data_IF_070832109713
#
_entry.id   IF_070832109713
#
_cell.length_a   1.000
_cell.length_b   1.000
_cell.length_c   1.000
_cell.angle_alpha   90.00
_cell.angle_beta   90.00
_cell.angle_gamma   90.00
#
_symmetry.space_group_name_H-M   'P 1'
#
loop_
_entity.id
_entity.type
_entity.pdbx_description
1 polymer ?
#
# COMPACT_ATOMS: atom_id res chain seq x y z
N UNK A 1 -32.98 26.95 -30.94
CA UNK A 1 -33.23 27.10 -29.70
C UNK A 1 -32.97 25.92 -29.12
N UNK A 2 -33.62 24.76 -29.44
CA UNK A 2 -33.91 23.46 -28.73
C UNK A 2 -32.49 22.76 -28.92
N UNK A 3 -31.38 22.44 -29.29
CA UNK A 3 -30.09 22.30 -29.84
C UNK A 3 -29.10 23.13 -28.69
N UNK A 4 -29.26 24.37 -28.84
CA UNK A 4 -28.71 24.94 -27.62
C UNK A 4 -28.81 24.81 -26.61
N UNK A 5 -30.56 24.51 -25.86
CA UNK A 5 -30.84 24.48 -24.67
C UNK A 5 -30.19 22.93 -24.35
N UNK A 6 -30.31 21.74 -25.27
CA UNK A 6 -29.82 20.58 -25.24
C UNK A 6 -27.87 20.78 -24.66
N UNK A 7 -27.47 21.64 -25.68
CA UNK A 7 -25.80 21.17 -25.32
C UNK A 7 -25.69 21.82 -24.21
N UNK A 8 -26.55 22.83 -23.62
CA UNK A 8 -26.18 23.84 -22.32
C UNK A 8 -26.36 22.46 -21.24
N UNK A 9 -27.54 22.13 -20.86
CA UNK A 9 -28.18 21.09 -20.51
C UNK A 9 -26.84 20.04 -20.14
N UNK A 10 -26.23 19.50 -21.28
CA UNK A 10 -25.28 18.50 -20.99
C UNK A 10 -24.14 19.02 -20.64
N UNK A 11 -23.56 20.04 -20.84
CA UNK A 11 -22.52 20.67 -20.34
C UNK A 11 -23.04 20.86 -18.80
N UNK A 12 -23.65 21.63 -18.55
CA UNK A 12 -24.10 21.86 -16.95
C UNK A 12 -23.88 20.34 -16.32
N UNK A 13 -24.67 19.09 -17.27
CA UNK A 13 -24.70 18.01 -16.10
C UNK A 13 -23.11 17.74 -15.80
N UNK A 14 -22.42 17.55 -16.81
CA UNK A 14 -20.91 17.30 -16.61
C UNK A 14 -20.19 18.08 -16.01
N UNK A 15 -20.61 19.35 -16.02
CA UNK A 15 -20.03 20.30 -14.60
C UNK A 15 -20.48 19.93 -13.53
N UNK A 16 -21.17 19.33 -13.30
CA UNK A 16 -21.82 19.07 -11.89
C UNK A 16 -21.07 17.60 -11.45
N UNK A 17 -21.18 16.92 -12.47
CA UNK A 17 -20.28 15.31 -12.27
C UNK A 17 -18.84 15.68 -12.07
N UNK A 18 -18.42 16.32 -12.66
CA UNK A 18 -16.98 17.02 -12.42
C UNK A 18 -16.61 17.13 -11.14
N UNK A 19 -17.73 18.15 -10.21
CA UNK A 19 -17.69 19.03 -9.08
C UNK A 19 -18.26 17.63 -8.32
N UNK A 20 -18.49 16.60 -8.46
CA UNK A 20 -19.30 15.86 -7.43
C UNK A 20 -18.32 15.07 -7.52
N UNK A 21 -17.36 14.42 -8.46
CA UNK A 21 -15.88 13.76 -8.51
C UNK A 21 -15.23 14.50 -7.73
N UNK A 22 -14.74 15.78 -7.92
CA UNK A 22 -13.73 16.32 -7.22
C UNK A 22 -14.04 16.42 -5.37
N UNK A 23 -15.56 16.58 -4.87
CA UNK A 23 -16.17 16.23 -3.69
C UNK A 23 -15.52 14.72 -3.30
N UNK A 24 -16.44 14.10 -3.83
CA UNK A 24 -16.09 12.95 -3.34
C UNK A 24 -14.67 12.06 -3.41
N UNK A 25 -13.88 12.54 -4.30
CA UNK A 25 -12.32 12.26 -4.39
C UNK A 25 -11.87 12.57 -3.14
N UNK A 26 -11.35 11.53 -2.17
CA UNK A 26 -10.88 12.19 -1.03
C UNK A 26 -9.31 12.33 -1.48
N UNK A 27 -8.67 13.24 -0.17
CA UNK A 27 -7.30 13.67 -0.13
C UNK A 27 -6.32 13.54 0.77
N UNK A 28 -5.06 13.23 0.45
CA UNK A 28 -4.11 13.05 1.68
C UNK A 28 -3.52 14.33 2.34
N UNK A 29 -3.94 14.10 3.13
CA UNK A 29 -3.75 15.67 4.00
C UNK A 29 -1.94 16.05 3.63
N UNK A 30 -1.78 16.87 3.77
CA UNK A 30 -0.23 17.23 3.55
C UNK A 30 0.49 17.36 5.29
N UNK A 31 1.53 16.46 5.00
CA UNK A 31 2.01 16.39 6.65
C UNK A 31 2.87 17.42 6.86
N UNK A 32 2.92 17.73 8.20
CA UNK A 32 3.61 18.82 9.11
C UNK A 32 4.90 18.55 9.27
N UNK A 33 5.85 19.53 9.42
CA UNK A 33 7.32 19.19 10.03
C UNK A 33 7.98 18.18 10.91
N UNK A 34 6.80 18.32 11.68
CA UNK A 34 6.93 17.19 12.45
C UNK A 34 6.83 15.27 11.71
N UNK A 35 6.24 15.46 11.30
CA UNK A 35 6.03 14.02 10.51
C UNK A 35 7.18 13.91 9.29
N UNK A 36 8.18 14.54 9.38
CA UNK A 36 9.33 14.37 8.61
C UNK A 36 10.46 13.71 9.76
N UNK A 37 10.18 13.32 10.73
CA UNK A 37 11.22 13.20 11.83
C UNK A 37 11.25 12.12 12.58
N UNK A 38 12.02 10.80 12.91
CA UNK A 38 11.78 9.57 13.57
C UNK A 38 12.44 9.68 14.41
N UNK A 39 12.22 8.60 15.37
CA UNK A 39 12.94 8.27 16.48
C UNK A 39 13.45 7.11 15.79
N UNK A 40 14.70 6.30 16.50
CA UNK A 40 15.48 5.36 16.91
C UNK A 40 15.24 4.82 17.96
N UNK A 41 15.02 3.30 18.29
CA UNK A 41 15.14 2.71 19.49
C UNK A 41 16.51 2.82 20.28
N UNK A 42 17.17 3.11 19.42
CA UNK A 42 18.90 3.02 19.76
C UNK A 42 18.84 4.24 21.01
N UNK A 43 17.99 5.45 20.13
CA UNK A 43 18.24 6.80 21.04
C UNK A 43 16.86 7.28 20.61
N UNK A 44 15.66 6.72 21.32
CA UNK A 44 14.60 7.03 21.85
C UNK A 44 13.92 8.88 21.99
N UNK A 45 15.03 10.00 22.66
CA UNK A 45 14.75 10.84 22.83
C UNK A 45 15.01 11.75 21.91
N UNK A 46 15.96 11.42 20.66
CA UNK A 46 16.34 12.33 19.39
C UNK A 46 15.95 12.08 18.20
N UNK A 47 15.64 13.31 17.95
CA UNK A 47 14.58 13.26 16.52
C UNK A 47 15.34 13.41 15.24
N UNK A 48 15.66 12.79 14.28
CA UNK A 48 16.01 12.96 13.38
C UNK A 48 15.32 12.83 11.81
N UNK A 49 15.90 13.81 11.05
CA UNK A 49 14.92 14.14 9.77
C UNK A 49 15.17 12.61 9.05
N UNK A 50 13.87 12.36 8.08
CA UNK A 50 13.68 11.38 7.28
C UNK A 50 14.75 11.53 6.13
N UNK A 51 14.95 10.46 5.48
CA UNK A 51 15.37 10.78 4.12
C UNK A 51 14.68 10.61 2.96
N UNK A 52 15.01 11.54 2.16
CA UNK A 52 14.22 11.82 1.05
C UNK A 52 14.04 10.30 0.06
N UNK A 53 13.00 10.56 -0.11
CA UNK A 53 12.46 9.39 -1.23
C UNK A 53 13.52 9.11 -2.25
N UNK A 54 14.22 10.17 -2.71
CA UNK A 54 15.08 9.72 -3.79
C UNK A 54 16.32 9.69 -3.31
N UNK A 55 16.61 8.98 -2.30
CA UNK A 55 17.97 9.05 -1.69
C UNK A 55 18.27 7.47 -2.02
N UNK A 56 19.85 7.14 -2.14
CA UNK A 56 20.13 5.76 -2.52
C UNK A 56 19.62 5.18 -1.15
N UNK A 57 19.36 3.59 -1.62
CA UNK A 57 18.83 2.87 -0.48
C UNK A 57 20.37 2.51 0.33
N UNK A 58 20.04 2.41 1.71
CA UNK A 58 21.10 2.55 2.74
C UNK A 58 21.18 0.89 3.79
N UNK A 59 19.87 0.58 3.19
CA UNK A 59 19.79 -0.98 3.39
C UNK A 59 19.03 -1.97 2.99
N UNK A 60 18.98 -3.34 3.00
CA UNK A 60 18.80 -4.19 1.77
C UNK A 60 17.26 -4.36 1.78
N UNK A 61 16.82 -4.59 3.26
CA UNK A 61 15.20 -4.19 3.00
C UNK A 61 14.54 -3.17 4.38
N UNK A 62 13.54 -2.18 3.84
CA UNK A 62 12.67 -1.66 4.89
C UNK A 62 11.27 -2.85 4.99
N UNK A 63 10.89 -2.62 6.06
CA UNK A 63 10.08 -3.05 6.68
C UNK A 63 8.98 -2.27 7.33
N UNK A 64 7.99 -1.79 6.41
CA UNK A 64 6.95 -0.49 6.87
C UNK A 64 6.00 -1.16 7.01
N UNK A 65 5.64 -0.19 8.33
CA UNK A 65 4.34 -1.22 9.51
C UNK A 65 3.54 0.07 9.80
N UNK A 66 2.41 0.11 8.85
CA UNK A 66 1.24 1.20 9.80
C UNK A 66 0.98 0.61 10.54
N UNK A 67 0.30 1.96 11.72
CA UNK A 67 -0.13 1.35 13.20
C UNK A 67 -0.62 2.09 13.57
N UNK A 68 -1.91 1.74 14.16
CA UNK A 68 -3.06 2.77 15.01
C UNK A 68 -3.67 1.95 16.15
N UNK A 69 -3.01 2.37 17.41
CA UNK A 69 -3.36 2.06 18.33
C UNK A 69 -3.19 0.04 18.86
N UNK A 70 -1.65 0.01 18.03
CA UNK A 70 -1.17 -1.29 18.09
C UNK A 70 -0.54 -1.79 19.23
N UNK A 71 -0.44 -0.98 20.43
CA UNK A 71 0.26 -1.48 21.56
C UNK A 71 0.29 -2.77 22.05
N UNK A 72 -0.73 -3.83 21.44
CA UNK A 72 -0.86 -5.02 22.45
C UNK A 72 -0.72 -6.04 20.91
N UNK A 73 -0.64 -5.79 19.69
CA UNK A 73 -0.51 -6.30 18.84
C UNK A 73 0.56 -6.32 17.46
N UNK A 74 1.17 -5.03 17.86
CA UNK A 74 2.41 -4.85 17.56
C UNK A 74 3.77 -5.86 17.85
N UNK A 75 3.70 -5.66 19.68
CA UNK A 75 5.19 -6.71 19.79
C UNK A 75 5.28 -8.20 19.63
N UNK A 76 3.76 -8.84 19.47
CA UNK A 76 4.24 -10.03 19.02
C UNK A 76 4.50 -10.12 17.50
N UNK A 77 3.79 -9.33 16.67
CA UNK A 77 4.42 -9.41 15.46
C UNK A 77 6.18 -9.11 15.31
N UNK A 78 6.37 -7.92 15.96
CA UNK A 78 7.89 -7.72 15.97
C UNK A 78 8.14 -8.78 16.63
N UNK A 79 8.61 -9.39 17.12
CA UNK A 79 8.87 -10.35 17.68
C UNK A 79 9.51 -11.93 16.67
N UNK A 80 8.14 -12.47 15.87
CA UNK A 80 8.04 -13.21 14.76
C UNK A 80 8.75 -12.37 13.35
N UNK A 81 8.73 -11.70 13.21
CA UNK A 81 9.35 -10.72 12.17
C UNK A 81 11.02 -10.72 12.45
N UNK A 82 11.77 -10.15 13.46
CA UNK A 82 13.07 -10.14 14.03
C UNK A 82 13.47 -11.70 14.10
N UNK A 83 12.89 -12.45 15.01
CA UNK A 83 13.36 -13.51 14.46
C UNK A 83 13.59 -14.59 13.10
N UNK A 84 12.38 -14.00 12.49
CA UNK A 84 13.16 -14.51 10.98
C UNK A 84 13.77 -13.31 10.12
N UNK A 85 13.88 -12.51 10.39
CA UNK A 85 15.06 -11.85 9.94
C UNK A 85 16.64 -11.97 10.31
N UNK A 86 16.94 -12.31 11.21
CA UNK A 86 18.08 -13.01 12.22
C UNK A 86 18.41 -14.13 11.90
N UNK A 87 17.45 -14.66 11.50
CA UNK A 87 17.69 -16.12 11.30
C UNK A 87 18.08 -16.27 9.62
N UNK A 88 17.78 -15.55 9.14
CA UNK A 88 17.88 -15.62 7.53
C UNK A 88 18.84 -15.08 7.04
N UNK A 89 19.95 -15.50 5.47
CA UNK A 89 20.71 -15.01 4.71
C UNK A 89 20.45 -13.96 3.56
N UNK A 90 19.37 -13.27 3.42
CA UNK A 90 19.01 -13.31 2.09
C UNK A 90 19.45 -11.74 2.19
N UNK A 91 19.30 -11.24 3.66
CA UNK A 91 19.72 -9.92 3.60
C UNK A 91 20.90 -9.99 4.85
N UNK A 92 21.45 -8.59 4.75
CA UNK A 92 22.72 -8.30 5.85
C UNK A 92 22.24 -6.80 6.63
N UNK A 93 21.42 -6.29 5.98
CA UNK A 93 21.01 -5.18 6.89
C UNK A 93 19.26 -5.13 6.62
N UNK A 94 18.23 -4.46 7.58
CA UNK A 94 17.08 -4.56 7.83
C UNK A 94 16.47 -3.24 8.55
N UNK A 95 15.88 -2.56 8.18
CA UNK A 95 14.88 -1.80 8.39
C UNK A 95 13.74 -1.80 8.91
N UNK A 96 13.03 -1.45 10.35
CA UNK A 96 11.71 -2.08 10.74
C UNK A 96 11.39 -0.08 10.70
N UNK A 97 10.18 0.27 9.84
CA UNK A 97 9.80 1.26 10.05
C UNK A 97 8.35 1.65 10.34
N UNK A 98 8.56 1.54 11.53
CA UNK A 98 7.22 1.62 12.43
C UNK A 98 6.36 3.17 11.93
N UNK A 99 5.07 3.04 11.47
CA UNK A 99 4.60 4.44 11.03
C UNK A 99 3.01 4.72 12.28
N UNK A 100 3.73 5.24 12.68
CA UNK A 100 2.00 5.73 13.94
C UNK A 100 1.57 6.70 13.45
N UNK A 101 0.28 6.00 12.96
CA UNK A 101 -0.85 7.13 12.31
C UNK A 101 -1.58 7.92 13.18
N UNK A 102 -1.02 8.51 14.35
CA UNK A 102 -1.80 9.23 15.48
C UNK A 102 -2.33 8.55 16.23
N UNK A 103 -1.79 7.29 16.86
CA UNK A 103 -2.48 6.77 18.32
C UNK A 103 -2.47 7.17 19.17
N UNK A 104 -3.50 6.96 20.04
CA UNK A 104 -4.32 7.29 21.46
C UNK A 104 -3.83 6.55 23.04
N UNK A 105 -3.02 5.03 22.08
CA UNK A 105 -2.18 4.33 22.84
C UNK A 105 -0.90 4.56 23.11
N UNK A 106 -0.40 3.63 23.65
CA UNK A 106 1.35 3.72 23.61
C UNK A 106 1.79 2.82 22.79
N UNK A 107 1.13 2.97 21.34
CA UNK A 107 1.91 1.65 20.34
C UNK A 107 3.50 2.64 19.86
N UNK A 108 3.50 3.80 19.97
CA UNK A 108 4.63 4.42 19.13
C UNK A 108 6.00 4.20 20.32
N UNK A 109 5.75 4.08 21.79
CA UNK A 109 6.74 3.70 22.89
C UNK A 109 7.00 2.83 22.88
N UNK A 110 5.98 1.68 23.01
CA UNK A 110 5.84 -0.16 22.63
C UNK A 110 7.08 -0.24 21.42
N UNK A 111 6.70 0.51 20.20
CA UNK A 111 7.46 -0.09 19.11
C UNK A 111 9.19 0.68 19.77
N UNK A 112 9.80 1.89 19.83
CA UNK A 112 10.98 2.36 20.69
C UNK A 112 11.44 1.20 21.47
N UNK A 113 10.77 1.38 22.42
CA UNK A 113 11.15 0.22 23.37
C UNK A 113 11.57 -0.85 23.43
N UNK A 114 10.78 -1.65 21.80
CA UNK A 114 10.88 -3.03 21.97
C UNK A 114 12.76 -3.64 22.05
N UNK A 115 12.96 -4.53 22.59
CA UNK A 115 14.72 -5.29 22.44
C UNK A 115 14.76 -5.71 21.35
N UNK A 116 15.68 -5.49 20.18
CA UNK A 116 16.16 -5.94 19.09
C UNK A 116 16.99 -7.19 19.86
N UNK A 117 16.60 -8.31 19.70
CA UNK A 117 17.48 -9.73 20.23
C UNK A 117 18.71 -9.45 19.35
N UNK A 118 20.16 -9.78 20.64
CA UNK A 118 21.58 -10.03 20.17
C UNK A 118 21.57 -11.49 19.63
N UNK A 119 21.80 -11.99 18.56
CA UNK A 119 22.19 -12.91 17.98
C UNK A 119 23.41 -12.84 17.56
N UNK A 120 24.45 -13.52 18.43
CA UNK A 120 25.37 -13.82 18.31
C UNK A 120 26.14 -14.55 16.75
N UNK A 121 25.35 -15.19 16.49
CA UNK A 121 25.29 -16.05 15.50
C UNK A 121 24.77 -15.28 14.24
N UNK A 122 24.03 -14.41 13.90
CA UNK A 122 23.66 -13.46 13.35
C UNK A 122 24.47 -12.05 12.53
N UNK A 123 24.80 -12.10 11.11
CA UNK A 123 25.65 -11.08 10.65
C UNK A 123 24.70 -10.22 10.30
N UNK A 124 23.13 -9.74 10.88
CA UNK A 124 22.35 -8.97 9.93
C UNK A 124 22.16 -7.77 10.83
N UNK A 125 22.51 -6.86 10.32
CA UNK A 125 22.33 -5.25 11.06
C UNK A 125 20.79 -4.64 11.14
N UNK A 126 20.21 -4.61 12.61
CA UNK A 126 18.76 -3.91 12.32
C UNK A 126 18.94 -2.89 13.21
N UNK A 127 17.41 -2.21 12.52
CA UNK A 127 17.13 -1.12 12.96
C UNK A 127 15.80 -0.82 12.82
N UNK A 128 14.74 0.10 13.85
CA UNK A 128 14.01 -0.16 14.43
C UNK A 128 13.85 1.55 14.54
N UNK A 129 12.70 2.25 13.47
CA UNK A 129 12.64 3.78 13.83
C UNK A 129 11.08 3.61 13.84
N UNK A 130 10.68 4.69 14.67
CA UNK A 130 9.31 5.03 14.73
C UNK A 130 8.97 6.86 14.37
N UNK A 131 8.23 6.75 12.97
CA UNK A 131 7.90 7.95 12.50
C UNK A 131 6.07 8.26 13.40
N UNK A 132 6.04 9.52 14.25
CA UNK A 132 4.99 9.65 14.46
C UNK A 132 4.06 10.70 14.39
N UNK A 133 3.11 10.14 13.15
CA UNK A 133 2.02 11.35 12.85
C UNK A 133 1.16 12.09 13.65
N UNK A 134 0.73 13.21 13.20
CA UNK A 134 -0.05 13.81 14.54
C UNK A 134 -1.32 13.81 14.68
N UNK A 135 -1.53 12.93 13.76
CA UNK A 135 -2.93 12.59 13.66
C UNK A 135 -3.80 11.29 12.64
N UNK A 136 -4.56 10.85 12.95
CA UNK A 136 -5.25 9.50 11.95
C UNK A 136 -5.78 10.31 10.94
N UNK A 137 -4.77 9.72 9.55
CA UNK A 137 -5.30 10.05 7.83
C UNK A 137 -5.50 8.94 7.31
N UNK A 138 -5.32 7.89 8.10
CA UNK A 138 -5.71 5.98 7.44
C UNK A 138 -4.68 5.76 6.78
N UNK A 139 -5.22 4.08 6.63
CA UNK A 139 -3.74 3.49 6.66
C UNK A 139 -2.61 3.67 5.25
N UNK A 140 -3.44 3.95 4.28
CA UNK A 140 -2.86 4.30 3.22
C UNK A 140 -2.35 5.75 3.26
N UNK A 141 -2.75 6.43 3.72
CA UNK A 141 -1.65 7.40 4.32
C UNK A 141 -0.36 7.43 4.88
N UNK A 142 -0.57 5.98 6.08
CA UNK A 142 0.61 5.84 6.76
C UNK A 142 1.23 4.74 5.54
N UNK A 143 1.08 4.11 5.12
CA UNK A 143 2.10 3.64 4.01
C UNK A 143 2.65 4.31 3.55
N UNK A 144 2.11 5.31 2.94
CA UNK A 144 2.94 6.59 1.68
C UNK A 144 3.70 6.70 2.45
N UNK A 145 3.50 7.52 3.45
CA UNK A 145 4.33 8.32 4.10
C UNK A 145 5.58 7.45 4.60
N UNK A 146 5.47 5.96 5.05
CA UNK A 146 6.25 5.25 4.96
C UNK A 146 7.08 5.04 3.94
N UNK A 147 6.58 4.23 3.37
CA UNK A 147 7.21 3.70 1.64
C UNK A 147 7.91 4.99 1.34
N UNK A 148 7.38 6.28 0.89
CA UNK A 148 8.39 7.49 0.61
C UNK A 148 9.61 7.76 1.43
N UNK A 149 9.96 7.28 2.63
CA UNK A 149 10.75 7.63 3.76
C UNK A 149 11.96 6.80 4.04
N UNK A 150 11.23 5.28 3.60
CA UNK A 150 12.16 3.88 3.80
C UNK A 150 13.15 3.93 3.02
N UNK A 151 14.47 3.17 4.04
CA UNK A 151 15.34 2.97 2.82
C UNK A 151 16.45 2.02 2.51
N UNK A 152 15.34 0.85 2.37
CA UNK A 152 15.54 -0.10 2.01
C UNK A 152 15.93 -0.22 0.36
N UNK A 153 16.77 -0.95 -0.38
CA UNK A 153 16.44 -1.76 -1.93
C UNK A 153 15.11 -2.32 -1.90
N UNK A 154 14.62 -3.01 -1.27
CA UNK A 154 13.54 -3.66 -1.24
C UNK A 154 12.67 -3.37 -0.12
N UNK A 155 10.96 -2.67 -0.81
CA UNK A 155 10.17 -2.57 0.52
C UNK A 155 8.68 -3.51 1.02
N UNK A 156 9.20 -4.35 2.09
CA UNK A 156 7.84 -4.74 2.34
C UNK A 156 7.01 -3.73 3.18
N UNK A 157 6.05 -3.43 2.70
CA UNK A 157 4.48 -3.29 3.33
C UNK A 157 4.25 -4.58 4.06
N UNK A 158 3.39 -4.57 5.64
CA UNK A 158 3.26 -5.58 6.33
C UNK A 158 2.18 -5.26 7.19
N UNK A 159 1.25 -5.70 8.02
CA UNK A 159 0.27 -4.96 9.00
C UNK A 159 0.41 -5.24 10.27
N UNK A 160 0.39 -4.34 11.06
CA UNK A 160 1.11 -4.36 12.67
C UNK A 160 0.35 -5.50 13.46
N UNK A 161 -0.78 -6.39 12.86
CA UNK A 161 -1.75 -6.98 13.67
C UNK A 161 -0.60 -8.55 13.19
N UNK A 162 0.08 -8.64 12.98
CA UNK A 162 0.65 -10.30 12.80
C UNK A 162 -0.04 -10.88 11.68
N UNK A 163 -0.81 -10.81 11.40
CA UNK A 163 -2.07 -11.80 10.79
C UNK A 163 -1.17 -12.70 9.79
N UNK A 164 -0.19 -11.99 9.06
CA UNK A 164 0.41 -12.78 7.46
C UNK A 164 2.08 -13.65 8.28
N UNK A 165 2.70 -14.52 8.09
CA UNK A 165 3.25 -15.09 8.27
C UNK A 165 4.67 -14.34 7.94
N UNK A 166 5.34 -14.53 8.57
CA UNK A 166 6.65 -13.57 8.31
C UNK A 166 7.46 -14.26 7.64
N UNK A 167 7.50 -15.87 7.80
CA UNK A 167 8.29 -16.56 7.16
C UNK A 167 7.99 -16.35 5.27
N UNK A 168 6.98 -16.24 4.78
CA UNK A 168 6.73 -16.34 3.55
C UNK A 168 7.06 -14.96 3.10
N UNK A 169 7.63 -14.14 3.68
CA UNK A 169 8.48 -12.95 3.19
C UNK A 169 9.96 -13.46 1.93
N UNK A 170 10.37 -14.94 2.14
CA UNK A 170 11.40 -15.94 1.11
C UNK A 170 10.85 -16.16 -0.01
N UNK A 171 9.26 -16.07 0.31
CA UNK A 171 8.92 -16.58 -1.53
C UNK A 171 8.42 -15.63 -2.10
N UNK A 172 8.30 -14.36 -1.46
CA UNK A 172 8.04 -13.00 -2.17
C UNK A 172 9.65 -12.75 -2.44
N UNK A 173 10.49 -12.67 -1.82
CA UNK A 173 12.06 -12.27 -2.31
C UNK A 173 12.51 -13.36 -3.59
N UNK A 174 12.14 -14.14 -3.52
CA UNK A 174 12.41 -15.57 -4.49
C UNK A 174 11.42 -14.74 -5.70
N UNK A 175 10.49 -14.31 -5.83
CA UNK A 175 9.15 -13.59 -6.71
C UNK A 175 9.95 -12.65 -7.44
N UNK A 176 10.36 -12.05 -6.42
CA UNK A 176 11.03 -10.42 -7.04
C UNK A 176 12.56 -10.53 -7.70
N UNK A 177 13.22 -11.93 -7.15
CA UNK A 177 14.55 -12.30 -8.08
C UNK A 177 14.22 -12.54 -9.00
N UNK A 178 12.99 -12.87 -9.58
CA UNK A 178 12.76 -13.13 -10.78
C UNK A 178 12.22 -12.38 -11.72
N UNK A 179 12.41 -11.22 -11.13
CA UNK A 179 11.74 -10.04 -12.02
C UNK A 179 10.95 -9.36 -12.13
N UNK A 180 9.98 -9.59 -10.81
CA UNK A 180 8.53 -8.90 -10.24
C UNK A 180 8.92 -7.72 -10.06
N UNK A 181 8.51 -6.69 -9.99
CA UNK A 181 8.33 -5.32 -9.29
C UNK A 181 7.81 -5.22 -7.73
N UNK A 182 6.83 -5.71 -8.09
CA UNK A 182 5.47 -5.55 -6.96
C UNK A 182 5.13 -6.92 -6.89
N UNK A 183 5.45 -7.60 -5.45
CA UNK A 183 4.73 -9.06 -5.57
C UNK A 183 4.17 -8.77 -3.86
N UNK A 184 2.59 -9.39 -4.68
CA UNK A 184 1.30 -9.64 -3.81
C UNK A 184 1.56 -10.80 -2.70
N UNK A 185 1.37 -10.91 -1.48
CA UNK A 185 0.89 -12.23 -0.58
C UNK A 185 -0.39 -12.07 -0.89
N UNK A 186 -1.05 -13.59 -0.73
CA UNK A 186 -2.02 -13.68 -1.01
C UNK A 186 -2.98 -15.16 -0.47
N UNK A 187 -4.23 -14.68 0.02
CA UNK A 187 -4.65 -15.67 1.10
C UNK A 187 -6.19 -16.48 -0.02
N UNK A 188 -5.97 -16.26 -1.19
CA UNK A 188 -6.91 -16.55 -2.06
C UNK A 188 -7.09 -18.18 -1.92
N UNK A 189 -6.31 -19.07 -1.88
CA UNK A 189 -5.77 -20.48 -0.86
C UNK A 189 -6.44 -20.70 -0.42
N UNK A 190 -6.55 -20.16 0.70
CA UNK A 190 -7.11 -20.15 2.06
C UNK A 190 -8.20 -19.96 1.82
N UNK A 191 -9.06 -19.70 1.37
CA UNK A 191 -10.80 -19.55 1.08
C UNK A 191 -11.54 -21.13 0.70
N UNK A 192 -11.74 -21.28 2.07
CA UNK A 192 -12.77 -22.62 2.34
C UNK A 192 -12.23 -23.67 2.75
N UNK A 193 -10.93 -23.11 3.71
CA UNK A 193 -10.03 -24.27 4.52
C UNK A 193 -10.82 -23.37 6.04
N UNK A 194 -10.90 -24.48 7.31
CA UNK A 194 -11.20 -23.94 8.42
C UNK A 194 -10.74 -22.08 8.86
N UNK A 195 -9.36 -22.33 8.78
CA UNK A 195 -9.10 -20.72 9.18
C UNK A 195 -9.75 -19.50 8.37
N UNK A 196 -10.41 -19.92 7.38
CA UNK A 196 -11.24 -19.08 6.70
C UNK A 196 -12.98 -19.47 7.20
N UNK A 197 -13.18 -20.67 6.85
CA UNK A 197 -14.88 -20.75 6.90
C UNK A 197 -15.37 -20.85 8.25
N UNK A 198 -14.65 -20.66 9.33
CA UNK A 198 -14.71 -20.48 10.78
C UNK A 198 -15.48 -18.64 10.89
N UNK A 199 -14.45 -18.22 10.27
CA UNK A 199 -14.36 -16.55 10.09
C UNK A 199 -15.52 -16.40 9.33
N UNK A 200 -16.04 -17.17 8.17
CA UNK A 200 -16.91 -16.79 7.28
C UNK A 200 -18.41 -17.41 7.67
N UNK A 201 -18.65 -18.18 8.45
CA UNK A 201 -19.67 -19.05 9.46
C UNK A 201 -20.18 -17.42 10.40
N UNK A 202 -19.13 -17.07 11.26
CA UNK A 202 -19.58 -16.11 12.18
C UNK A 202 -20.07 -14.98 11.55
N UNK A 203 -19.65 -14.50 10.56
CA UNK A 203 -19.92 -13.20 9.64
C UNK A 203 -21.38 -12.89 9.42
N UNK A 204 -22.17 -11.85 9.56
CA UNK A 204 -23.38 -11.60 9.15
C UNK A 204 -23.38 -11.62 7.19
N UNK A 205 -24.66 -12.32 6.84
CA UNK A 205 -24.95 -12.40 5.69
C UNK A 205 -24.39 -11.02 4.89
N UNK A 206 -25.13 -10.17 5.39
CA UNK A 206 -24.62 -8.68 4.82
C UNK A 206 -23.35 -8.25 4.32
N UNK A 207 -22.48 -8.67 5.77
CA UNK A 207 -21.09 -8.82 4.95
C UNK A 207 -20.69 -9.53 4.18
N UNK A 208 -21.04 -10.89 3.67
CA UNK A 208 -20.85 -11.36 2.57
C UNK A 208 -21.01 -10.81 1.38
N UNK A 209 -22.61 -10.44 1.25
CA UNK A 209 -23.13 -9.64 0.09
C UNK A 209 -22.25 -8.77 -0.46
N UNK A 210 -21.86 -7.90 0.59
CA UNK A 210 -21.07 -6.54 0.36
C UNK A 210 -20.10 -6.69 0.25
N UNK A 211 -18.49 -7.87 0.50
CA UNK A 211 -18.12 -8.56 0.03
C UNK A 211 -18.02 -8.84 -1.52
N UNK A 212 -18.74 -9.61 -1.51
CA UNK A 212 -18.99 -10.26 -3.04
C UNK A 212 -19.27 -9.00 -4.02
N UNK A 213 -19.86 -7.90 -3.71
CA UNK A 213 -20.21 -6.75 -4.81
C UNK A 213 -18.73 -5.92 -5.01
N UNK A 214 -17.88 -6.05 -3.93
CA UNK A 214 -17.04 -5.29 -4.26
C UNK A 214 -15.91 -6.06 -5.14
N UNK A 215 -15.57 -7.40 -4.68
CA UNK A 215 -15.13 -8.36 -5.44
C UNK A 215 -15.20 -8.05 -7.26
N UNK A 216 -16.57 -8.52 -7.20
CA UNK A 216 -17.28 -7.98 -8.59
C UNK A 216 -17.04 -6.66 -9.01
N UNK A 217 -17.05 -5.80 -8.35
CA UNK A 217 -16.73 -4.33 -8.70
C UNK A 217 -14.72 -4.32 -9.37
N UNK A 218 -14.08 -4.93 -8.48
CA UNK A 218 -12.33 -5.07 -8.78
C UNK A 218 -12.05 -5.87 -10.14
N UNK A 219 -12.83 -6.76 -10.69
CA UNK A 219 -12.90 -6.92 -11.75
C UNK A 219 -13.11 -6.03 -13.06
N UNK A 220 -13.72 -4.86 -12.90
CA UNK A 220 -13.64 -3.82 -13.77
C UNK A 220 -12.72 -3.33 -13.56
N UNK A 221 -11.24 -3.09 -12.96
CA UNK A 221 -10.59 -1.79 -12.80
C UNK A 221 -8.96 -3.06 -13.45
N UNK A 222 -9.60 -3.86 -14.02
CA UNK A 222 -8.49 -4.74 -15.06
C UNK A 222 -7.16 -5.24 -14.15
N UNK A 223 -7.54 -5.58 -12.57
CA UNK A 223 -6.60 -5.95 -11.78
C UNK A 223 -6.93 -7.39 -11.53
N UNK A 224 -7.70 -7.90 -12.37
CA UNK A 224 -8.58 -9.36 -12.16
C UNK A 224 -7.41 -10.45 -11.99
N UNK A 225 -6.03 -10.42 -12.58
CA UNK A 225 -4.99 -11.11 -12.68
C UNK A 225 -4.62 -11.55 -10.82
N UNK A 226 -4.72 -10.57 -9.96
CA UNK A 226 -4.37 -10.77 -8.58
C UNK A 226 -5.63 -11.01 -7.98
N UNK A 227 -5.34 -11.85 -7.63
CA UNK A 227 -6.81 -12.88 -6.82
C UNK A 227 -6.92 -11.65 -5.42
N UNK A 228 -6.18 -11.72 -4.56
CA UNK A 228 -6.11 -10.54 -3.54
C UNK A 228 -5.32 -9.61 -3.46
N UNK A 229 -6.24 -8.30 -4.01
CA UNK A 229 -5.74 -7.39 -4.22
C UNK A 229 -5.43 -6.48 -2.60
N UNK A 230 -5.87 -6.98 -1.70
CA UNK A 230 -5.69 -6.13 -0.64
C UNK A 230 -5.23 -6.87 0.59
N UNK A 231 -4.28 -7.88 0.29
CA UNK A 231 -3.62 -8.17 0.99
C UNK A 231 -2.52 -7.56 1.55
N UNK A 232 -2.47 -6.76 3.48
CA UNK A 232 -1.21 -6.17 3.76
C UNK A 232 0.00 -6.67 3.72
N UNK A 233 0.45 -7.80 2.69
CA UNK A 233 2.24 -7.96 2.87
C UNK A 233 2.29 -7.93 1.50
N UNK A 234 3.29 -7.05 0.97
CA UNK A 234 3.50 -7.15 0.22
C UNK A 234 4.61 -6.49 -0.46
N UNK A 235 5.85 -7.09 -0.68
CA UNK A 235 6.72 -6.29 -1.20
C UNK A 235 7.27 -5.56 -2.55
N UNK A 236 8.13 -4.13 -2.82
CA UNK A 236 8.48 -3.69 -3.80
C UNK A 236 9.49 -3.42 -3.99
N UNK A 237 9.83 -3.25 -5.24
CA UNK A 237 11.25 -2.83 -5.13
C UNK A 237 11.19 -1.26 -5.00
N UNK A 238 12.68 -0.86 -5.09
CA UNK A 238 12.37 0.75 -4.30
C UNK A 238 12.25 1.49 -5.42
N UNK A 239 12.18 0.76 -7.00
CA UNK A 239 11.65 2.24 -8.62
C UNK A 239 9.88 2.31 -8.14
N UNK A 240 9.94 0.83 -7.97
CA UNK A 240 8.15 0.64 -8.04
C UNK A 240 7.55 1.30 -7.10
N UNK A 241 7.94 0.74 -5.61
CA UNK A 241 7.61 1.46 -4.86
C UNK A 241 7.65 3.79 -4.59
N UNK A 242 8.47 3.84 -5.23
CA UNK A 242 8.95 5.25 -5.41
C UNK A 242 7.51 6.35 -6.37
N UNK A 243 7.47 5.87 -7.34
CA UNK A 243 6.18 5.43 -8.66
C UNK A 243 5.19 5.64 -7.67
N UNK A 244 4.59 4.46 -7.39
CA UNK A 244 3.61 3.71 -6.42
C UNK A 244 3.14 4.87 -5.74
N UNK A 245 3.70 5.04 -4.08
CA UNK A 245 3.31 5.96 -3.45
C UNK A 245 3.59 7.28 -3.95
N UNK A 246 4.23 7.93 -4.27
CA UNK A 246 4.01 9.15 -4.97
C UNK A 246 2.91 9.47 -5.95
N UNK A 247 2.39 8.41 -6.92
CA UNK A 247 0.85 8.65 -7.37
C UNK A 247 0.10 8.56 -6.47
N UNK A 248 0.07 7.70 -5.18
CA UNK A 248 -1.02 7.39 -4.25
C UNK A 248 -2.40 8.87 -3.68
N UNK A 249 -3.53 8.23 -4.13
CA UNK A 249 -4.61 9.50 -3.53
C UNK A 249 -4.98 9.01 -2.64
N UNK A 250 -5.31 7.81 -2.90
CA UNK A 250 -6.49 7.01 -1.80
C UNK A 250 -5.90 7.18 -0.16
N UNK A 251 -6.15 7.76 0.68
CA UNK A 251 -5.89 7.29 2.53
C UNK A 251 -5.93 6.27 3.14
N UNK A 252 -7.34 5.74 2.44
CA UNK A 252 -7.99 4.57 3.57
C UNK A 252 -7.80 3.18 2.69
N UNK A 253 -8.76 2.14 2.93
CA UNK A 253 -8.72 0.86 3.43
C UNK A 253 -8.02 0.18 1.68
N UNK A 254 -8.97 0.99 0.58
CA UNK A 254 -8.37 0.25 -0.71
C UNK A 254 -7.27 0.98 -1.41
N UNK A 255 -6.07 1.82 -0.64
CA UNK A 255 -5.07 2.07 -1.47
C UNK A 255 -4.40 1.07 -2.32
N UNK A 256 -4.38 -0.04 -1.49
CA UNK A 256 -3.64 -1.22 -1.86
C UNK A 256 -4.33 -1.61 -3.62
N UNK A 257 -5.34 -1.10 -4.15
CA UNK A 257 -6.23 -1.19 -5.36
C UNK A 257 -5.53 -0.36 -5.76
N UNK A 258 -5.54 0.72 -5.66
CA UNK A 258 -5.39 1.98 -6.19
C UNK A 258 -3.78 1.59 -6.52
N UNK A 259 -2.89 1.30 -5.73
CA UNK A 259 -1.44 0.65 -6.04
C UNK A 259 -1.64 -0.69 -7.73
N UNK A 260 -2.60 -1.70 -7.16
CA UNK A 260 -2.29 -2.14 -8.41
C UNK A 260 -2.80 -1.78 -9.94
N UNK A 261 -3.66 -0.90 -9.79
CA UNK A 261 -4.12 -0.16 -10.97
C UNK A 261 -2.74 0.47 -11.28
N UNK A 262 -2.30 1.65 -10.57
CA UNK A 262 -1.25 2.07 -11.00
C UNK A 262 0.02 1.28 -11.82
N UNK A 263 0.12 0.54 -11.19
CA UNK A 263 1.43 -0.75 -11.25
C UNK A 263 0.73 -1.09 -12.72
N UNK A 264 -0.51 -1.39 -12.97
CA UNK A 264 -0.72 -1.76 -14.62
C UNK A 264 -0.70 -0.87 -15.53
N UNK A 265 -0.91 0.19 -15.18
CA UNK A 265 -0.80 1.46 -16.10
C UNK A 265 0.59 1.97 -16.30
N UNK A 266 1.74 1.77 -15.29
CA UNK A 266 2.82 1.71 -15.33
C UNK A 266 3.69 0.40 -16.59
N UNK A 267 2.69 -0.70 -16.42
CA UNK A 267 3.06 -1.59 -16.86
C UNK A 267 4.59 -2.62 -16.13
N UNK A 268 4.47 -2.74 -14.49
CA UNK A 268 5.17 -2.99 -13.92
C UNK A 268 4.73 -4.40 -14.15
N UNK A 269 5.81 -5.45 -13.68
CA UNK A 269 5.69 -6.61 -13.75
C UNK A 269 5.29 -7.39 -12.23
N UNK A 270 3.43 -7.67 -12.00
CA UNK A 270 2.89 -7.93 -10.80
C UNK A 270 3.31 -9.02 -11.05
N UNK A 271 3.43 -10.05 -9.73
CA UNK A 271 3.14 -11.54 -9.26
C UNK A 271 2.79 -11.26 -8.01
N UNK A 272 1.56 -13.00 -7.50
CA UNK A 272 1.02 -13.35 -6.74
C UNK A 272 1.57 -14.39 -5.93
N UNK A 273 1.90 -14.34 -4.51
CA UNK A 273 2.78 -15.68 -3.81
C UNK A 273 1.35 -16.09 -2.89
N UNK A 274 1.42 -17.10 -2.80
CA UNK A 274 0.45 -18.04 -1.26
C UNK A 274 1.64 -17.68 -0.19
N UNK A 275 0.03 -17.12 0.76
CA UNK A 275 1.35 -16.78 2.12
C UNK A 275 0.18 -17.04 3.41
N UNK A 276 0.47 -17.77 4.42
CA UNK A 276 -0.19 -18.33 5.55
C UNK A 276 -0.38 -16.55 6.13
N UNK A 277 -1.36 -17.40 6.49
CA UNK A 277 -2.88 -16.55 7.44
C UNK A 277 -3.61 -16.55 8.36
N UNK A 278 -3.50 -16.05 9.41
CA UNK A 278 -4.48 -16.63 10.61
C UNK A 278 -5.19 -15.35 11.06
N UNK A 279 -6.33 -15.62 12.11
CA UNK A 279 -7.08 -14.25 12.11
C UNK A 279 -6.77 -13.97 13.64
N UNK A 280 -6.20 -12.77 13.39
CA UNK A 280 -6.30 -12.06 14.66
C UNK A 280 -7.15 -10.96 15.13
N UNK A 281 -7.28 -10.69 16.57
CA UNK A 281 -8.61 -10.22 17.11
C UNK A 281 -8.49 -8.71 17.13
N UNK A 282 -9.35 -7.78 17.38
CA UNK A 282 -9.20 -6.73 17.59
C UNK A 282 -9.29 -5.83 15.83
N UNK A 283 -10.29 -6.36 14.80
CA UNK A 283 -10.12 -5.41 13.89
C UNK A 283 -10.74 -3.86 14.20
N UNK A 284 -10.00 -3.20 13.27
CA UNK A 284 -10.71 -1.73 13.44
C UNK A 284 -11.63 -1.04 12.57
N UNK A 285 -11.68 -2.42 11.74
CA UNK A 285 -12.72 -2.29 10.51
C UNK A 285 -14.44 -2.02 11.05
N UNK A 286 -14.62 -0.69 10.59
CA UNK A 286 -16.44 -0.69 11.09
C UNK A 286 -16.61 -0.88 9.80
N UNK A 287 -17.55 -2.40 10.10
CA UNK A 287 -18.34 -2.76 8.82
C UNK A 287 -19.08 -1.81 7.82
N UNK A 288 -19.96 -1.44 8.09
CA UNK A 288 -21.26 -0.26 7.21
C UNK A 288 -20.31 0.65 6.58
N UNK A 289 -19.70 1.53 8.14
CA UNK A 289 -19.00 3.08 6.98
C UNK A 289 -18.06 3.00 6.09
N UNK A 290 -17.00 1.42 6.83
CA UNK A 290 -15.49 1.48 5.78
C UNK A 290 -16.46 0.81 4.43
N UNK A 291 -17.30 -0.20 4.55
CA UNK A 291 -18.16 -0.78 2.96
C UNK A 291 -18.45 0.52 2.35
N UNK A 292 -18.92 1.08 2.48
CA UNK A 292 -19.50 2.48 1.89
C UNK A 292 -18.55 3.45 1.30
N UNK A 293 -17.44 3.50 2.53
CA UNK A 293 -16.13 4.37 1.80
C UNK A 293 -15.34 3.80 1.11
N UNK A 294 -15.49 2.66 0.93
CA UNK A 294 -14.67 1.67 0.01
C UNK A 294 -15.42 1.78 -1.74
N UNK A 295 -17.02 1.26 -1.26
CA UNK A 295 -17.23 1.69 -2.52
C UNK A 295 -17.16 3.14 -3.26
N UNK A 296 -16.95 4.25 -2.59
CA UNK A 296 -17.06 5.69 -3.18
C UNK A 296 -16.05 5.49 -3.77
N UNK A 297 -14.69 5.30 -3.00
CA UNK A 297 -13.22 5.19 -3.06
C UNK A 297 -13.38 4.54 -4.65
N UNK A 298 -13.62 3.43 -4.65
CA UNK A 298 -13.36 2.37 -5.89
C UNK A 298 -14.43 3.22 -6.67
N UNK A 299 -15.67 3.94 -7.08
CA UNK A 299 -16.39 4.68 -8.34
C UNK A 299 -15.03 5.78 -8.55
N UNK A 300 -14.57 6.52 -7.49
CA UNK A 300 -14.41 7.75 -7.70
C UNK A 300 -12.16 7.46 -8.35
N UNK A 301 -11.62 6.52 -7.62
CA UNK A 301 -10.74 5.53 -8.49
C UNK A 301 -10.91 5.60 -8.97
N UNK A 302 -11.82 4.86 -9.96
CA UNK A 302 -11.83 4.53 -11.98
C UNK A 302 -12.76 5.86 -12.39
N UNK A 303 -13.22 6.65 -12.08
CA UNK A 303 -13.63 8.00 -12.76
C UNK A 303 -12.53 8.77 -12.86
N UNK A 304 -11.72 9.31 -11.82
CA UNK A 304 -10.51 9.81 -11.82
C UNK A 304 -9.63 9.51 -13.15
N UNK A 305 -9.19 8.56 -13.02
CA UNK A 305 -8.36 7.88 -14.11
C UNK A 305 -8.58 7.47 -15.52
N UNK A 306 -10.41 7.25 -15.46
CA UNK A 306 -10.73 7.37 -16.60
C UNK A 306 -10.59 8.48 -17.32
N UNK A 307 -10.84 9.63 -16.27
CA UNK A 307 -11.11 10.74 -16.87
C UNK A 307 -10.15 12.03 -17.25
N UNK A 308 -9.27 10.92 -17.05
CA UNK A 308 -7.59 11.74 -16.94
C UNK A 308 -7.02 13.03 -15.26
N UNK A 309 -8.14 13.13 -14.60
CA UNK A 309 -7.99 13.93 -13.31
C UNK A 309 -6.87 13.50 -12.54
N UNK A 310 -6.77 12.13 -12.39
CA UNK A 310 -5.85 11.78 -11.01
C UNK A 310 -4.29 10.98 -12.68
N UNK A 311 -2.98 11.79 -12.44
CA UNK A 311 -2.37 11.32 -12.77
C UNK A 311 -1.12 10.41 -12.07
N UNK A 312 -0.61 9.59 -13.35
CA UNK A 312 0.61 9.35 -12.57
C UNK A 312 1.75 9.57 -12.77
N UNK A 313 2.68 9.90 -11.49
CA UNK A 313 3.72 10.52 -11.11
C UNK A 313 4.52 9.24 -11.55
N UNK A 314 5.69 9.47 -13.41
CA UNK A 314 7.10 8.81 -13.60
C UNK A 314 7.82 8.83 -12.86
N UNK A 315 8.72 8.19 -11.77
CA UNK A 315 10.06 8.90 -11.71
C UNK A 315 10.87 8.40 -12.80
N UNK A 316 12.10 8.71 -13.44
CA UNK A 316 12.50 8.52 -14.12
C UNK A 316 13.89 7.94 -13.39
N UNK A 317 14.30 6.59 -13.94
CA UNK A 317 15.47 6.80 -13.14
C UNK A 317 16.74 6.76 -13.50
N UNK A 318 16.88 8.32 -13.12
CA UNK A 318 18.19 8.77 -13.39
C UNK A 318 19.72 8.29 -13.08
N UNK A 319 19.42 6.61 -13.62
CA UNK A 319 21.26 5.73 -13.84
C UNK A 319 20.39 5.38 -14.61
N UNK A 320 20.08 5.46 -15.82
CA UNK A 320 20.54 4.35 -17.02
C UNK A 320 21.30 5.41 -18.14
N UNK A 321 21.88 5.22 -18.60
CA UNK A 321 22.91 6.00 -19.66
C UNK A 321 22.81 7.43 -19.54
N UNK A 322 23.72 7.90 -19.85
CA UNK A 322 24.33 9.35 -19.95
C UNK A 322 23.77 9.80 -21.82
N UNK A 323 23.00 10.75 -21.76
CA UNK A 323 22.36 11.57 -22.15
C UNK A 323 21.30 12.89 -22.00
N UNK A 324 21.94 14.22 -21.46
CA UNK A 324 21.11 14.96 -21.31
C UNK A 324 19.83 15.16 -22.08
N UNK A 325 18.64 14.71 -21.85
CA UNK A 325 17.31 15.28 -22.65
C UNK A 325 16.15 15.91 -22.16
N UNK A 326 16.03 16.97 -21.90
CA UNK A 326 14.70 17.73 -21.21
C UNK A 326 13.21 16.64 -21.38
N UNK A 327 13.31 16.49 -20.08
CA UNK A 327 11.69 15.31 -20.22
C UNK A 327 10.41 16.43 -20.28
N UNK A 328 9.97 16.10 -21.40
CA UNK A 328 8.88 16.51 -21.76
C UNK A 328 7.35 15.57 -21.04
N UNK A 329 6.37 16.01 -20.51
CA UNK A 329 5.50 15.74 -19.86
C UNK A 329 4.30 15.04 -20.61
N UNK A 330 4.36 15.47 -21.58
CA UNK A 330 3.25 15.12 -22.50
C UNK A 330 2.61 14.25 -23.50
N UNK A 331 3.34 13.72 -23.83
CA UNK A 331 3.13 12.13 -24.64
C UNK A 331 2.63 10.60 -24.28
N UNK A 332 2.93 10.60 -22.57
CA UNK A 332 2.26 9.56 -21.95
C UNK A 332 1.06 9.52 -21.56
N UNK A 333 0.15 10.95 -21.08
CA UNK A 333 -1.14 10.90 -20.93
C UNK A 333 -2.31 9.89 -21.70
N UNK A 334 -2.07 9.71 -23.49
CA UNK A 334 -2.81 8.98 -24.29
C UNK A 334 -2.70 7.59 -23.85
N UNK A 335 -1.22 7.12 -23.58
CA UNK A 335 -1.43 5.78 -23.45
C UNK A 335 -1.54 4.72 -22.28
N UNK A 336 -1.80 5.78 -20.80
CA UNK A 336 -2.41 5.28 -19.79
C UNK A 336 -4.14 4.85 -19.35
N UNK A 337 -4.20 5.94 -19.87
CA UNK A 337 -5.73 5.82 -19.98
C UNK A 337 -6.03 4.65 -21.52
N UNK A 338 -5.49 4.52 -22.30
CA UNK A 338 -5.94 3.36 -23.25
C UNK A 338 -5.69 1.92 -23.33
N UNK A 339 -4.70 1.79 -22.44
CA UNK A 339 -4.16 0.59 -21.40
C UNK A 339 -5.14 0.55 -20.55
N UNK A 340 -5.20 1.43 -19.93
CA UNK A 340 -6.69 0.68 -18.66
C UNK A 340 -8.30 0.30 -19.27
N UNK A 341 -8.44 1.17 -20.61
CA UNK A 341 -9.65 0.60 -21.42
C UNK A 341 -9.39 -0.36 -22.02
N UNK A 342 -8.79 -0.82 -22.68
CA UNK A 342 -8.25 -2.15 -23.26
C UNK A 342 -8.10 -3.16 -22.56
N UNK A 343 -7.51 -3.58 -21.35
CA UNK A 343 -7.83 -4.54 -21.02
C UNK A 343 -9.33 -4.53 -19.49
N UNK A 344 -9.77 -3.77 -19.52
CA UNK A 344 -11.03 -4.24 -19.24
C UNK A 344 -12.01 -4.83 -19.92
N UNK A 345 -12.11 -4.51 -21.07
CA UNK A 345 -12.47 -5.14 -22.54
C UNK A 345 -12.07 -6.66 -22.43
N UNK A 346 -11.38 -7.41 -22.20
CA UNK A 346 -10.77 -8.21 -22.12
C UNK A 346 -11.07 -8.91 -20.85
N UNK A 347 -11.00 -8.19 -19.72
CA UNK A 347 -11.51 -8.47 -18.50
C UNK A 347 -12.90 -8.90 -18.50
N UNK A 348 -13.84 -8.41 -19.29
CA UNK A 348 -15.51 -8.33 -19.40
C UNK A 348 -15.59 -9.57 -20.51
N UNK A 349 -15.06 -10.08 -21.34
CA UNK A 349 -14.80 -11.36 -21.99
C UNK A 349 -14.72 -12.55 -21.55
N UNK A 350 -14.23 -12.67 -19.99
CA UNK A 350 -14.07 -13.62 -19.49
C UNK A 350 -14.60 -13.95 -18.34
#
# INVERSE_FOLDING_TARGET
MLLALILTTICLFLVLVYILLMVLSPSIPTPGPEAFKYHSNSEPTIAYPLPSSTAPAECDLSVVIPAYNEAKRLPPMLTEALNHVLGNKLWRSVEFLIVDDGSKDNTADVALEFPVPEDPKSSVNVSIRVVKLPQNSGKGSAVKHGMLHARGERMLMVDADGASKFSDLDKLWVAMDNGADVVCGSRAHLVGTDAVVKVRRTRSFIRNTLMYGLHTLLRFLGVSHIRDTQCGFKLFTRPAAHTLFQTLHIPHWIFDVELLVVALMCEMKTDEVAVGWHEVAGSKINILWDTLEMLRDLLVLRANYVTGRWKVVRVDNAQTNGSAGNGHVTDLENKSAANLRRRVVDATQK
#
